data_IF_518880246206
#
_entry.id   IF_518880246206
#
_cell.length_a   1.000
_cell.length_b   1.000
_cell.length_c   1.000
_cell.angle_alpha   90.00
_cell.angle_beta   90.00
_cell.angle_gamma   90.00
#
_symmetry.space_group_name_H-M   'P 1'
#
loop_
_entity.id
_entity.type
_entity.pdbx_description
1 polymer ?
#
# COMPACT_ATOMS: atom_id res chain seq x y z
N UNK A 1 24.64 0.66 -2.49
CA UNK A 1 23.74 0.32 -2.35
C UNK A 1 22.34 0.99 -1.53
N UNK A 2 22.49 2.21 -1.08
CA UNK A 2 21.06 3.10 -1.09
C UNK A 2 20.79 3.33 -2.34
N UNK A 3 21.39 3.77 -3.19
CA UNK A 3 20.98 4.39 -4.60
C UNK A 3 20.52 3.43 -5.50
N UNK A 4 20.86 1.88 -5.46
CA UNK A 4 20.09 1.55 -6.02
C UNK A 4 18.18 0.83 -5.30
N UNK A 5 18.62 1.37 -3.67
CA UNK A 5 17.29 0.68 -3.26
C UNK A 5 16.32 2.24 -3.71
N UNK A 6 16.87 3.09 -3.73
CA UNK A 6 16.22 4.69 -3.71
C UNK A 6 16.02 4.82 -5.39
N UNK A 7 16.83 4.01 -6.61
CA UNK A 7 16.28 4.10 -7.75
C UNK A 7 14.84 2.59 -7.60
N UNK A 8 15.19 1.86 -6.94
CA UNK A 8 14.37 0.40 -7.56
C UNK A 8 12.88 0.90 -7.10
N UNK A 9 13.06 2.11 -5.86
CA UNK A 9 11.82 2.26 -5.04
C UNK A 9 11.05 3.56 -5.79
N UNK A 10 11.51 4.54 -6.41
CA UNK A 10 11.60 5.73 -7.55
C UNK A 10 10.62 4.74 -8.43
N UNK A 11 11.31 3.54 -8.89
CA UNK A 11 10.87 2.96 -9.79
C UNK A 11 9.06 2.33 -9.40
N UNK A 12 9.42 1.51 -8.90
CA UNK A 12 7.82 0.92 -8.40
C UNK A 12 6.85 2.49 -7.65
N UNK A 13 7.33 3.16 -7.44
CA UNK A 13 6.59 4.45 -7.05
C UNK A 13 5.91 4.85 -7.99
N UNK A 14 6.74 4.84 -8.81
CA UNK A 14 6.10 5.95 -10.62
C UNK A 14 5.40 4.51 -11.05
N UNK A 15 5.96 3.43 -11.33
CA UNK A 15 5.45 1.86 -11.71
C UNK A 15 3.61 2.00 -10.76
N UNK A 16 3.80 1.86 -9.71
CA UNK A 16 2.72 1.95 -8.89
C UNK A 16 1.72 2.88 -9.33
N UNK A 17 1.65 4.22 -9.28
CA UNK A 17 1.04 5.14 -9.88
C UNK A 17 0.79 5.22 -11.26
N UNK A 18 1.35 5.08 -11.93
CA UNK A 18 0.95 4.31 -13.50
C UNK A 18 0.38 3.10 -13.66
N UNK A 19 0.03 2.17 -12.96
CA UNK A 19 -0.62 0.77 -12.84
C UNK A 19 -2.02 1.60 -12.09
N UNK A 20 -2.21 2.42 -11.46
CA UNK A 20 -2.94 2.86 -10.45
C UNK A 20 -3.96 3.59 -11.29
N UNK A 21 -3.35 4.48 -12.39
CA UNK A 21 -4.00 5.36 -13.00
C UNK A 21 -4.54 4.69 -14.47
N UNK A 22 -3.85 3.11 -14.29
CA UNK A 22 -4.66 2.19 -15.39
C UNK A 22 -5.80 1.30 -14.82
N UNK A 23 -5.76 1.12 -13.44
CA UNK A 23 -6.81 0.59 -12.99
C UNK A 23 -7.82 1.46 -12.41
N UNK A 24 -7.65 2.91 -12.41
CA UNK A 24 -8.92 3.81 -12.50
C UNK A 24 -9.41 3.49 -13.64
N UNK A 25 -9.46 3.01 -14.31
CA UNK A 25 -9.99 2.89 -15.87
C UNK A 25 -10.69 1.77 -15.62
N UNK A 26 -10.57 0.64 -14.82
CA UNK A 26 -10.90 -0.44 -14.29
C UNK A 26 -11.95 -0.35 -13.57
N UNK A 27 -12.95 -0.99 -14.07
CA UNK A 27 -14.90 -0.67 -13.78
C UNK A 27 -15.10 -1.38 -12.14
N UNK A 28 -13.79 -1.27 -11.52
CA UNK A 28 -13.94 -1.75 -9.77
C UNK A 28 -14.13 -0.41 -8.92
N UNK A 29 -15.21 -0.74 -8.25
CA UNK A 29 -15.96 0.39 -7.52
C UNK A 29 -14.98 0.45 -6.23
N UNK A 30 -14.86 1.45 -5.11
CA UNK A 30 -14.33 1.63 -4.15
C UNK A 30 -14.10 0.58 -3.00
N UNK A 31 -15.48 0.03 -3.12
CA UNK A 31 -15.64 -0.92 -2.25
C UNK A 31 -14.80 -2.24 -2.76
N UNK A 32 -14.75 -2.58 -3.97
CA UNK A 32 -13.94 -3.52 -4.69
C UNK A 32 -12.72 -3.57 -4.20
N UNK A 33 -11.79 -2.40 -4.46
CA UNK A 33 -10.54 -2.32 -4.19
C UNK A 33 -9.97 -2.83 -2.87
N UNK A 34 -10.99 -2.34 -2.18
CA UNK A 34 -10.46 -2.57 -0.99
C UNK A 34 -10.93 -3.92 -0.18
N UNK A 35 -11.67 -4.62 -1.19
CA UNK A 35 -11.69 -5.75 -1.13
C UNK A 35 -10.63 -6.94 -1.55
N UNK A 36 -10.15 -6.30 -2.75
CA UNK A 36 -9.00 -6.92 -3.37
C UNK A 36 -7.76 -6.27 -2.11
N UNK A 37 -7.92 -5.37 -1.82
CA UNK A 37 -6.31 -4.74 -0.85
C UNK A 37 -5.83 -5.63 0.43
N UNK A 38 -7.94 -5.78 1.05
CA UNK A 38 -7.69 -7.07 2.03
C UNK A 38 -7.46 -8.48 1.41
N UNK A 39 -7.33 -8.46 0.63
CA UNK A 39 -7.37 -9.99 -0.13
C UNK A 39 -5.59 -10.00 -0.30
N UNK A 40 -5.28 -8.96 -0.83
CA UNK A 40 -4.07 -9.35 -1.19
C UNK A 40 -2.97 -9.36 0.38
N UNK A 41 -3.45 -7.96 1.07
CA UNK A 41 -2.91 -8.34 2.51
C UNK A 41 -2.57 -9.71 3.05
N UNK A 42 -4.48 -10.69 3.14
CA UNK A 42 -4.59 -11.82 4.06
C UNK A 42 -3.61 -12.87 3.14
N UNK A 43 -3.02 -12.72 1.72
CA UNK A 43 -2.35 -13.42 1.12
C UNK A 43 -0.81 -13.47 1.32
N UNK A 44 -0.50 -11.99 1.64
CA UNK A 44 0.83 -11.74 2.16
C UNK A 44 1.21 -12.38 3.67
N UNK A 45 0.15 -12.18 4.32
CA UNK A 45 0.31 -12.20 5.73
C UNK A 45 0.91 -13.93 5.85
N UNK A 46 -0.70 -14.82 5.24
CA UNK A 46 -0.32 -16.18 4.86
C UNK A 46 0.96 -17.02 4.63
N UNK A 47 1.85 -15.96 3.93
CA UNK A 47 3.19 -16.10 2.86
C UNK A 47 4.18 -15.81 4.90
N UNK A 48 4.00 -14.38 4.99
CA UNK A 48 4.62 -14.27 6.40
C UNK A 48 5.03 -15.19 7.19
N UNK A 49 3.80 -15.77 7.52
CA UNK A 49 3.57 -16.83 8.62
C UNK A 49 4.26 -18.10 8.11
N UNK A 50 4.89 -18.16 6.82
CA UNK A 50 5.65 -19.68 6.94
C UNK A 50 7.36 -19.02 7.09
N UNK A 51 7.47 -17.94 7.51
CA UNK A 51 9.03 -17.15 7.57
C UNK A 51 9.28 -17.99 9.11
N UNK A 52 10.77 -18.48 9.17
CA UNK A 52 11.29 -18.80 10.28
C UNK A 52 11.65 -18.00 11.15
N UNK A 53 12.02 -16.70 11.05
CA UNK A 53 11.98 -15.66 11.99
C UNK A 53 11.03 -14.84 12.71
N UNK A 54 10.61 -14.94 13.95
CA UNK A 54 9.38 -14.06 14.79
C UNK A 54 9.48 -12.83 14.84
N UNK A 55 10.93 -12.55 14.54
CA UNK A 55 10.99 -10.85 14.66
C UNK A 55 10.68 -10.53 13.43
N UNK A 56 10.88 -10.48 12.44
CA UNK A 56 10.49 -10.52 10.70
C UNK A 56 9.17 -10.39 11.09
N UNK A 57 8.82 -11.60 11.14
CA UNK A 57 7.24 -11.61 10.85
C UNK A 57 6.43 -10.46 11.83
N UNK A 58 6.79 -10.78 12.78
CA UNK A 58 6.28 -9.47 13.74
C UNK A 58 6.48 -8.33 13.13
N UNK A 59 7.40 -7.72 12.38
CA UNK A 59 7.96 -6.78 12.15
C UNK A 59 7.05 -6.09 10.57
N UNK A 60 6.62 -7.22 9.59
CA UNK A 60 6.29 -6.98 8.69
C UNK A 60 4.72 -6.85 8.80
N UNK A 61 4.08 -7.80 10.23
CA UNK A 61 2.25 -8.00 10.24
C UNK A 61 2.40 -6.24 11.13
N UNK A 62 3.64 -5.39 12.06
CA UNK A 62 3.37 -4.42 12.31
C UNK A 62 2.98 -3.81 11.02
N UNK A 63 3.90 -3.79 10.17
CA UNK A 63 4.11 -2.43 9.18
C UNK A 63 2.48 -2.38 8.60
N UNK A 64 2.13 -4.08 8.35
CA UNK A 64 0.76 -3.80 7.87
C UNK A 64 -0.79 -3.13 8.60
N UNK A 65 -0.50 -3.28 9.75
CA UNK A 65 -1.47 -3.10 10.97
C UNK A 65 -1.22 -1.38 11.01
N UNK A 66 -0.20 -0.66 10.69
CA UNK A 66 0.25 0.36 10.45
C UNK A 66 -0.49 1.21 9.17
N UNK A 67 -0.48 0.32 7.76
CA UNK A 67 -0.81 0.99 6.76
C UNK A 67 -2.37 0.53 6.73
N UNK A 68 -2.63 -0.42 7.06
CA UNK A 68 -4.24 -0.61 6.94
C UNK A 68 -4.69 0.54 8.16
N UNK A 69 -4.48 0.57 9.25
CA UNK A 69 -5.03 1.71 10.12
C UNK A 69 -5.07 3.70 9.42
N UNK A 70 -3.54 3.49 8.77
CA UNK A 70 -4.07 4.89 7.94
C UNK A 70 -5.11 5.01 7.07
N UNK A 71 -4.74 3.71 6.46
CA UNK A 71 -6.33 3.71 5.27
C UNK A 71 -7.94 4.07 5.71
N UNK A 72 -7.57 3.18 7.07
CA UNK A 72 -9.06 3.58 7.57
C UNK A 72 -9.54 4.91 8.43
N UNK A 73 -8.07 5.30 8.73
CA UNK A 73 -8.42 7.11 8.82
C UNK A 73 -8.83 7.63 7.92
N UNK A 74 -8.04 7.42 6.85
CA UNK A 74 -8.75 8.07 5.57
C UNK A 74 -9.67 8.04 5.07
N UNK A 75 -10.49 6.68 5.24
CA UNK A 75 -11.82 6.18 4.62
C UNK A 75 -12.98 7.41 5.30
N UNK A 76 -12.23 7.63 6.73
CA UNK A 76 -13.23 8.65 7.73
C UNK A 76 -12.98 10.11 7.41
N UNK A 77 -11.89 10.74 6.78
CA UNK A 77 -11.94 11.83 6.21
C UNK A 77 -12.26 12.57 6.02
N UNK A 78 -12.93 14.28 6.28
CA UNK A 78 -13.84 14.74 5.30
C UNK A 78 -12.98 16.32 5.38
N UNK A 79 -11.66 16.24 5.58
CA UNK A 79 -10.97 17.56 5.07
C UNK A 79 -9.96 16.99 4.15
N UNK A 80 -10.03 17.82 2.42
CA UNK A 80 -9.55 17.19 1.80
C UNK A 80 -7.76 17.34 2.17
N UNK A 81 -7.57 18.78 2.69
CA UNK A 81 -6.34 18.51 2.75
C UNK A 81 -5.28 18.21 4.21
N UNK A 82 -6.24 17.47 4.95
CA UNK A 82 -5.86 16.80 6.01
C UNK A 82 -5.61 15.89 5.30
N UNK A 83 -6.42 15.09 4.32
CA UNK A 83 -6.59 13.96 4.01
C UNK A 83 -5.08 13.62 3.09
N UNK A 84 -5.12 14.72 2.03
CA UNK A 84 -3.67 14.44 1.27
C UNK A 84 -2.49 14.50 1.85
N UNK A 85 -2.51 14.88 3.11
CA UNK A 85 -1.19 14.59 4.05
C UNK A 85 -1.44 13.39 4.03
N UNK A 86 -2.24 12.60 4.86
CA UNK A 86 -2.73 11.02 5.31
C UNK A 86 -2.39 10.41 4.19
N UNK A 87 -2.73 10.68 2.70
CA UNK A 87 -2.09 10.00 1.92
C UNK A 87 -0.86 9.84 1.34
N UNK A 88 0.10 10.86 1.84
CA UNK A 88 1.36 11.10 1.58
C UNK A 88 2.16 9.61 2.01
N UNK A 89 1.84 9.97 4.00
CA UNK A 89 1.88 9.01 4.89
C UNK A 89 1.44 7.38 4.68
N UNK A 90 0.30 7.10 3.77
CA UNK A 90 -0.09 5.66 3.75
C UNK A 90 0.95 5.31 2.35
N UNK A 91 1.19 6.36 1.91
CA UNK A 91 2.44 6.10 0.41
C UNK A 91 3.95 5.73 0.98
N UNK A 92 4.29 6.88 2.17
CA UNK A 92 5.63 6.20 2.87
C UNK A 92 5.51 4.98 3.23
N UNK A 93 4.52 4.88 4.30
CA UNK A 93 4.31 3.22 4.94
C UNK A 93 4.02 2.13 4.07
N UNK A 94 3.90 2.24 2.92
CA UNK A 94 3.63 0.89 1.83
C UNK A 94 5.01 1.14 1.80
N UNK A 95 5.52 2.01 1.27
CA UNK A 95 6.89 2.03 0.94
C UNK A 95 8.12 1.37 1.57
N UNK A 96 7.80 1.82 2.56
CA UNK A 96 8.87 0.99 4.31
C UNK A 96 8.43 -0.50 3.89
N UNK A 97 6.82 -1.01 3.63
CA UNK A 97 6.29 -2.13 3.72
C UNK A 97 7.70 -2.97 2.90
N UNK A 98 7.60 -2.50 1.63
CA UNK A 98 8.27 -3.07 0.38
C UNK A 98 9.79 -2.82 0.77
N UNK A 99 10.22 -2.14 1.17
CA UNK A 99 11.66 -2.35 1.75
C UNK A 99 11.87 -2.95 2.68
N UNK A 100 11.17 -3.13 3.30
CA UNK A 100 11.46 -3.87 4.82
C UNK A 100 12.11 -5.75 4.58
N UNK A 101 10.66 -5.73 3.76
CA UNK A 101 10.38 -6.92 2.54
C UNK A 101 11.44 -7.25 1.96
N UNK A 102 12.17 -6.47 1.00
CA UNK A 102 12.82 -6.44 0.22
C UNK A 102 14.23 -6.96 1.17
N UNK A 103 14.54 -6.21 1.58
CA UNK A 103 15.80 -6.14 2.95
C UNK A 103 15.71 -7.53 3.56
N UNK A 104 14.63 -8.06 4.03
CA UNK A 104 14.46 -9.14 4.87
C UNK A 104 13.59 -10.50 4.55
N UNK A 105 12.73 -10.03 3.53
CA UNK A 105 12.16 -11.29 2.97
C UNK A 105 12.57 -12.01 2.18
N UNK A 106 11.78 -12.78 1.24
CA UNK A 106 12.26 -13.81 0.53
C UNK A 106 11.43 -13.36 -1.12
N UNK A 107 12.04 -13.52 -2.18
CA UNK A 107 11.39 -12.75 -3.40
C UNK A 107 9.75 -12.95 -3.39
N UNK A 108 9.34 -14.17 -3.06
CA UNK A 108 7.80 -13.86 -3.29
C UNK A 108 6.92 -13.26 -2.16
N UNK A 109 7.98 -12.86 -0.79
CA UNK A 109 7.25 -11.96 0.00
C UNK A 109 7.04 -10.71 -1.12
N UNK A 110 8.04 -10.34 -1.55
CA UNK A 110 8.57 -9.19 -2.03
C UNK A 110 7.57 -8.70 -3.03
N UNK A 111 7.09 -10.02 -3.74
CA UNK A 111 5.96 -9.76 -5.21
C UNK A 111 4.86 -9.26 -4.44
N UNK A 112 4.65 -9.83 -3.10
CA UNK A 112 3.28 -9.96 -2.42
C UNK A 112 3.46 -8.50 -1.82
N UNK A 113 4.46 -8.07 -1.21
CA UNK A 113 4.47 -6.93 -0.73
C UNK A 113 4.34 -5.53 -1.67
N UNK A 114 5.05 -5.67 -2.95
CA UNK A 114 4.65 -4.61 -4.12
C UNK A 114 3.25 -4.84 -4.39
N UNK A 115 2.26 -6.01 -4.49
CA UNK A 115 0.95 -5.95 -5.09
C UNK A 115 0.23 -5.48 -3.96
N UNK A 116 0.54 -5.65 -2.38
CA UNK A 116 -0.03 -4.43 -1.50
C UNK A 116 -0.05 -2.92 -1.44
N UNK A 117 1.07 -2.60 -2.21
CA UNK A 117 1.54 -1.16 -1.92
C UNK A 117 0.52 -1.07 -3.08
N UNK A 118 0.89 -1.61 -4.45
CA UNK A 118 -0.19 -0.71 -5.60
C UNK A 118 -1.78 -0.69 -5.16
N UNK A 119 -1.99 -1.67 -4.53
CA UNK A 119 -3.59 -1.48 -3.91
C UNK A 119 -3.75 -0.66 -3.24
N UNK A 120 -2.80 -0.32 -2.16
CA UNK A 120 -2.74 0.48 -1.23
C UNK A 120 -3.18 1.75 -1.81
N UNK A 121 -2.25 2.30 -2.80
CA UNK A 121 -2.33 3.54 -3.68
C UNK A 121 -3.27 3.54 -4.40
N UNK A 122 -4.40 2.53 -5.23
CA UNK A 122 -5.30 2.29 -5.88
C UNK A 122 -6.12 3.03 -4.89
N UNK A 123 -6.40 2.37 -3.63
CA UNK A 123 -7.42 2.62 -2.51
C UNK A 123 -7.34 4.30 -2.62
N UNK A 124 -6.68 4.55 -1.79
CA UNK A 124 -5.71 5.96 -1.56
C UNK A 124 -6.52 6.76 -2.19
N UNK A 125 -5.89 6.87 -3.92
CA UNK A 125 -6.18 7.62 -4.71
C UNK A 125 -8.19 7.43 -5.06
N UNK A 126 -8.59 6.82 -5.12
CA UNK A 126 -9.76 6.62 -4.80
C UNK A 126 -11.46 7.39 -3.83
N UNK A 127 -10.38 7.18 -2.45
CA UNK A 127 -10.81 7.92 -1.47
C UNK A 127 -10.63 9.86 -1.57
N UNK A 128 -9.23 9.87 -2.01
CA UNK A 128 -9.02 11.17 -2.30
C UNK A 128 -9.76 11.81 -3.56
N UNK A 129 -10.51 11.14 -4.40
CA UNK A 129 -11.43 11.81 -5.60
C UNK A 129 -12.24 11.50 -5.51
N UNK A 130 -12.98 10.87 -4.46
CA UNK A 130 -14.24 10.63 -4.08
C UNK A 130 -14.33 12.29 -3.31
N UNK A 131 -13.60 12.74 -1.89
CA UNK A 131 -13.65 13.94 -1.51
C UNK A 131 -13.60 15.10 -2.17
N UNK A 132 -12.59 14.92 -3.36
CA UNK A 132 -12.61 16.12 -4.53
C UNK A 132 -13.85 16.19 -5.08
N UNK A 133 -14.29 15.41 -5.28
CA UNK A 133 -15.97 15.75 -6.02
C UNK A 133 -17.01 16.05 -4.80
N UNK A 134 -17.15 15.74 -3.30
CA UNK A 134 -17.79 16.06 -2.93
C UNK A 134 -17.62 17.32 -2.54
N UNK A 135 -16.52 18.11 -2.38
CA UNK A 135 -16.14 19.51 -2.24
C UNK A 135 -16.58 20.29 -2.98
N UNK A 136 -16.21 20.06 -4.38
CA UNK A 136 -16.89 20.82 -5.15
C UNK A 136 -18.66 20.50 -5.64
#
# INVERSE_FOLDING_TARGET
MSNKKSGFGKFLLGAGLGVGLGMLFAPKSGKENREDLKKKIDELVVKVKSMDSEEIKNNIQSKIDELMKEISELDKEKALKIAKKRAEEIKAKAEELVEYVVEKGTPVLEKSAVVVKEKAIVVTKQILKKLEQEEK
#
